data_IF_770395605444
#
_entry.id   IF_770395605444
#
_cell.length_a   1.000
_cell.length_b   1.000
_cell.length_c   1.000
_cell.angle_alpha   90.00
_cell.angle_beta   90.00
_cell.angle_gamma   90.00
#
_symmetry.space_group_name_H-M   'P 1'
#
loop_
_entity.id
_entity.type
_entity.pdbx_description
1 polymer ?
#
# COMPACT_ATOMS: atom_id res chain seq x y z
N UNK A 1 -3.73 -15.85 -16.99
CA UNK A 1 -4.44 -15.11 -16.00
C UNK A 1 -3.51 -14.00 -15.83
N UNK A 2 -4.42 -13.05 -15.69
CA UNK A 2 -3.13 -11.77 -15.36
C UNK A 2 -3.54 -11.14 -14.02
N UNK A 3 -2.25 -11.06 -13.45
CA UNK A 3 -2.45 -10.00 -12.06
C UNK A 3 -1.80 -9.12 -11.75
N UNK A 4 -2.57 -7.45 -11.08
CA UNK A 4 -1.99 -6.71 -10.46
C UNK A 4 -0.82 -6.19 -9.46
N UNK A 5 0.03 -5.94 -9.20
CA UNK A 5 0.64 -6.59 -8.10
C UNK A 5 1.26 -5.20 -7.36
N UNK A 6 1.08 -4.97 -6.25
CA UNK A 6 1.01 -3.93 -5.22
C UNK A 6 3.05 -4.69 -4.97
N UNK A 7 3.37 -2.89 -4.52
CA UNK A 7 4.77 -3.54 -3.83
C UNK A 7 4.81 -4.13 -2.30
N UNK A 8 3.97 -3.94 -2.07
CA UNK A 8 3.94 -4.83 -0.54
C UNK A 8 4.18 -6.06 -0.64
N UNK A 9 3.17 -6.82 -1.39
CA UNK A 9 3.62 -8.30 -1.54
C UNK A 9 5.17 -8.99 -1.59
N UNK A 10 5.98 -8.17 -1.92
CA UNK A 10 7.54 -8.13 -2.01
C UNK A 10 8.05 -7.71 -0.45
N UNK A 11 7.24 -6.69 0.17
CA UNK A 11 7.91 -6.65 1.44
C UNK A 11 7.19 -6.91 2.56
N UNK A 12 6.11 -7.52 3.01
CA UNK A 12 5.34 -7.44 4.00
C UNK A 12 5.12 -9.17 4.08
N UNK A 13 5.90 -9.42 4.77
CA UNK A 13 6.17 -11.08 5.33
C UNK A 13 5.17 -11.51 6.12
N UNK A 14 4.55 -10.84 6.71
CA UNK A 14 3.00 -11.49 7.16
C UNK A 14 2.26 -12.28 6.36
N UNK A 15 2.00 -11.44 5.63
CA UNK A 15 0.86 -11.91 4.54
C UNK A 15 1.61 -12.76 3.52
N UNK A 16 2.76 -13.23 3.28
CA UNK A 16 3.66 -13.78 2.24
C UNK A 16 4.29 -15.00 2.68
N UNK A 17 3.80 -15.64 3.64
CA UNK A 17 4.14 -16.83 4.32
C UNK A 17 4.13 -17.73 3.02
N UNK A 18 3.59 -18.01 1.83
CA UNK A 18 3.58 -18.63 0.91
C UNK A 18 4.42 -18.26 -0.41
N UNK A 19 4.46 -16.39 -0.57
CA UNK A 19 5.29 -16.04 -1.44
C UNK A 19 7.06 -16.24 -1.13
N UNK A 20 7.19 -15.99 -0.12
CA UNK A 20 8.78 -16.28 0.23
C UNK A 20 9.61 -15.31 1.54
N UNK A 21 10.52 -15.51 1.76
CA UNK A 21 11.21 -15.20 3.20
C UNK A 21 11.42 -13.84 2.88
N UNK A 22 12.01 -13.45 1.52
CA UNK A 22 12.74 -12.01 1.15
C UNK A 22 12.01 -11.28 0.02
N UNK A 23 12.17 -9.99 -0.61
CA UNK A 23 11.48 -9.74 -1.88
C UNK A 23 12.60 -10.92 -3.02
N UNK A 24 13.13 -11.54 -2.95
CA UNK A 24 14.29 -12.39 -3.41
C UNK A 24 13.93 -13.31 -3.99
N UNK A 25 13.10 -14.01 -3.01
CA UNK A 25 12.88 -14.93 -3.22
C UNK A 25 11.39 -15.08 -3.26
N UNK A 26 10.76 -14.24 -3.36
CA UNK A 26 9.25 -13.72 -4.27
C UNK A 26 9.16 -13.39 -6.01
N UNK A 27 10.36 -12.85 -6.09
CA UNK A 27 10.37 -12.58 -7.17
C UNK A 27 11.33 -13.95 -8.22
N UNK A 28 11.76 -14.84 -7.31
CA UNK A 28 12.82 -16.29 -7.91
C UNK A 28 11.39 -17.15 -8.43
N UNK A 29 9.94 -17.45 -6.93
CA UNK A 29 8.91 -17.86 -7.31
C UNK A 29 8.06 -17.55 -8.26
N UNK A 30 7.70 -16.37 -8.98
CA UNK A 30 7.04 -15.55 -9.31
C UNK A 30 7.86 -15.84 -10.71
N UNK A 31 8.66 -15.64 -11.20
CA UNK A 31 9.67 -15.94 -11.92
C UNK A 31 9.58 -17.43 -12.77
N UNK A 32 9.51 -18.50 -11.77
CA UNK A 32 9.18 -19.89 -12.14
C UNK A 32 8.06 -19.91 -12.31
N UNK A 33 6.93 -19.64 -11.49
CA UNK A 33 5.38 -19.71 -12.04
C UNK A 33 5.13 -18.97 -14.00
N UNK A 34 5.75 -18.01 -13.48
CA UNK A 34 5.66 -17.96 -15.17
C UNK A 34 6.10 -18.23 -16.33
N UNK A 35 7.40 -19.19 -16.19
CA UNK A 35 7.90 -20.10 -17.27
C UNK A 35 7.65 -21.46 -17.11
N UNK A 36 6.60 -21.81 -15.96
CA UNK A 36 6.12 -23.49 -15.83
C UNK A 36 4.54 -23.06 -16.65
N UNK A 37 3.98 -21.70 -16.26
CA UNK A 37 2.73 -21.53 -16.70
C UNK A 37 2.92 -20.16 -17.32
N UNK A 38 3.19 -20.19 -19.04
CA UNK A 38 3.41 -18.59 -19.62
C UNK A 38 2.30 -17.94 -19.95
N UNK A 39 1.18 -18.41 -19.63
CA UNK A 39 -0.16 -18.08 -19.73
C UNK A 39 -0.59 -16.72 -18.01
N UNK A 40 0.37 -16.51 -17.79
CA UNK A 40 0.21 -15.62 -16.34
C UNK A 40 1.09 -14.46 -16.92
N UNK A 41 0.84 -13.33 -16.37
CA UNK A 41 1.34 -12.06 -16.95
C UNK A 41 1.07 -10.98 -16.01
N UNK A 42 2.32 -10.74 -15.03
CA UNK A 42 2.36 -9.86 -14.07
C UNK A 42 2.11 -8.59 -14.53
N UNK A 43 1.41 -7.87 -14.10
CA UNK A 43 1.24 -6.10 -14.16
C UNK A 43 1.45 -4.97 -13.11
N UNK A 44 1.99 -4.38 -13.40
CA UNK A 44 2.39 -2.60 -12.60
C UNK A 44 2.32 -2.03 -13.28
N UNK A 45 2.35 -0.87 -12.35
CA UNK A 45 2.39 0.91 -12.94
C UNK A 45 3.78 1.68 -13.17
N UNK A 46 3.75 2.43 -13.78
CA UNK A 46 5.60 2.72 -13.71
C UNK A 46 5.47 3.41 -12.24
N UNK A 47 4.46 3.86 -11.79
CA UNK A 47 5.03 4.55 -10.07
C UNK A 47 4.89 3.28 -9.13
N UNK A 48 4.59 2.14 -9.50
CA UNK A 48 4.71 1.05 -8.25
C UNK A 48 5.90 0.32 -8.27
N UNK A 49 6.89 0.48 -9.75
CA UNK A 49 8.07 0.16 -10.22
C UNK A 49 8.81 1.00 -9.15
N UNK A 50 8.89 2.83 -9.76
CA UNK A 50 9.39 3.05 -9.08
C UNK A 50 9.54 3.36 -7.44
N UNK A 51 8.36 2.42 -6.71
CA UNK A 51 8.35 2.93 -5.34
C UNK A 51 9.63 1.31 -4.83
N UNK A 52 9.27 0.27 -5.76
CA UNK A 52 9.47 -0.88 -5.79
C UNK A 52 11.10 -0.68 -5.42
N UNK A 53 11.80 -0.03 -6.51
CA UNK A 53 13.39 0.37 -6.67
C UNK A 53 13.61 1.41 -5.78
N UNK A 54 12.69 2.14 -5.07
CA UNK A 54 13.29 2.94 -3.70
C UNK A 54 13.40 1.68 -2.71
N UNK A 55 12.44 1.05 -2.57
CA UNK A 55 12.65 0.49 -1.65
C UNK A 55 13.62 -1.32 -1.55
N UNK A 56 14.75 -1.28 -2.52
CA UNK A 56 15.75 -2.36 -2.62
C UNK A 56 16.74 -1.28 -2.52
N UNK A 57 17.64 -2.25 -1.56
CA UNK A 57 19.14 -1.95 -1.41
C UNK A 57 19.96 -2.18 -2.69
N UNK A 58 21.11 -1.17 -3.38
CA UNK A 58 21.97 -1.60 -3.77
C UNK A 58 22.24 -2.97 -4.47
N UNK A 59 22.55 -3.46 -3.18
CA UNK A 59 22.93 -4.96 -3.83
C UNK A 59 22.13 -5.96 -4.64
N UNK A 60 21.08 -5.62 -4.00
CA UNK A 60 19.40 -6.04 -4.92
C UNK A 60 18.81 -5.73 -5.38
N UNK A 61 19.28 -4.52 -6.23
CA UNK A 61 18.98 -4.33 -7.71
C UNK A 61 18.98 -4.54 -8.64
N UNK A 62 20.39 -5.52 -9.07
CA UNK A 62 20.35 -6.65 -9.74
C UNK A 62 19.38 -7.38 -10.29
N UNK A 63 19.00 -8.43 -9.02
CA UNK A 63 18.19 -8.92 -8.83
C UNK A 63 16.67 -8.26 -9.31
N UNK A 64 16.43 -7.11 -9.15
CA UNK A 64 15.20 -6.47 -9.24
C UNK A 64 14.92 -6.46 -11.28
N UNK A 65 16.16 -6.05 -11.66
CA UNK A 65 15.95 -5.50 -13.08
C UNK A 65 16.39 -6.85 -14.09
N UNK A 66 16.49 -8.13 -12.82
CA UNK A 66 16.49 -9.29 -14.03
C UNK A 66 14.92 -9.70 -13.71
N UNK A 67 13.66 -9.42 -12.73
CA UNK A 67 12.72 -9.89 -12.89
C UNK A 67 11.81 -8.82 -13.46
N UNK A 68 12.21 -7.12 -13.97
CA UNK A 68 11.51 -6.39 -14.39
C UNK A 68 10.59 -6.80 -15.97
N UNK A 69 11.38 -6.95 -16.50
CA UNK A 69 11.35 -7.75 -17.96
C UNK A 69 10.61 -8.83 -17.75
N UNK A 70 9.87 -9.55 -17.09
CA UNK A 70 9.01 -10.39 -16.81
C UNK A 70 7.37 -9.78 -16.79
N UNK A 71 7.68 -8.42 -16.15
CA UNK A 71 6.31 -7.57 -15.53
C UNK A 71 5.93 -6.39 -17.45
N UNK A 72 4.69 -6.84 -17.24
CA UNK A 72 4.10 -5.90 -18.42
C UNK A 72 3.95 -4.72 -17.20
N UNK A 73 4.45 -3.92 -17.84
CA UNK A 73 4.80 -2.16 -17.18
C UNK A 73 4.10 -1.33 -17.68
N UNK A 74 2.56 -1.02 -17.51
CA UNK A 74 1.73 -0.41 -17.93
C UNK A 74 0.96 1.13 -17.08
N UNK A 75 0.94 2.43 -17.73
CA UNK A 75 0.10 3.18 -17.44
C UNK A 75 -1.45 3.34 -18.01
N UNK A 76 -2.37 3.62 -16.59
CA UNK A 76 -3.78 3.30 -17.27
C UNK A 76 -4.23 4.80 -18.03
N UNK A 77 -5.11 4.65 -18.90
CA UNK A 77 -5.47 6.19 -19.27
C UNK A 77 -6.12 7.01 -18.49
N UNK A 78 -5.87 7.38 -17.06
CA UNK A 78 -7.11 8.37 -16.10
C UNK A 78 -7.71 8.81 -17.05
N UNK A 79 -7.11 10.00 -18.18
CA UNK A 79 -8.30 10.72 -18.65
C UNK A 79 -9.16 9.98 -19.60
N UNK A 80 -9.36 8.81 -20.10
CA UNK A 80 -10.53 7.92 -20.68
C UNK A 80 -11.40 7.25 -19.78
N UNK A 81 -10.73 6.97 -18.94
CA UNK A 81 -11.73 5.55 -17.92
C UNK A 81 -12.71 6.98 -17.17
N UNK A 82 -13.93 5.88 -16.39
CA UNK A 82 -14.97 6.45 -15.86
C UNK A 82 -15.46 5.84 -14.47
N UNK A 83 -15.33 6.41 -13.89
CA UNK A 83 -15.21 5.69 -12.92
C UNK A 83 -16.98 5.62 -11.91
N UNK A 84 -18.00 4.83 -11.39
CA UNK A 84 -19.10 5.32 -10.62
C UNK A 84 -19.43 6.52 -9.89
N UNK A 85 -19.98 7.36 -10.37
CA UNK A 85 -20.22 8.57 -9.45
C UNK A 85 -20.61 8.72 -8.12
N UNK A 86 -21.29 7.80 -7.49
CA UNK A 86 -21.46 6.80 -6.10
C UNK A 86 -19.89 7.18 -5.34
N UNK A 87 -19.17 6.12 -6.02
CA UNK A 87 -17.89 5.64 -5.98
C UNK A 87 -16.96 6.88 -5.48
N UNK A 88 -17.59 7.66 -5.89
CA UNK A 88 -16.40 9.46 -5.56
C UNK A 88 -16.88 10.14 -5.06
N UNK A 89 -18.79 10.16 -4.66
CA UNK A 89 -19.34 10.65 -3.07
C UNK A 89 -18.62 10.02 -2.27
N UNK A 90 -18.84 8.74 -2.41
CA UNK A 90 -18.20 7.95 -1.01
C UNK A 90 -16.47 8.81 -0.42
N UNK A 91 -15.80 8.27 -1.15
CA UNK A 91 -14.48 8.69 -1.33
C UNK A 91 -14.12 10.23 -1.11
N UNK A 92 -15.20 11.35 -1.75
CA UNK A 92 -15.44 12.70 -0.70
C UNK A 92 -15.92 13.00 0.51
N UNK A 93 -16.52 11.70 1.14
CA UNK A 93 -17.47 11.59 2.18
C UNK A 93 -16.73 10.97 3.38
N UNK A 94 -15.90 10.19 2.77
CA UNK A 94 -14.84 9.77 3.45
C UNK A 94 -13.53 10.22 3.89
N UNK A 95 -12.76 11.03 3.04
CA UNK A 95 -11.88 12.39 3.15
C UNK A 95 -12.16 13.12 4.16
N UNK A 96 -13.63 13.74 4.11
CA UNK A 96 -14.28 14.84 5.02
C UNK A 96 -14.33 13.89 6.27
N UNK A 97 -14.73 13.19 6.56
CA UNK A 97 -14.88 12.62 7.96
C UNK A 97 -13.52 12.45 8.35
N UNK A 98 -12.73 11.78 8.00
CA UNK A 98 -11.17 11.93 7.88
C UNK A 98 -10.30 12.61 8.64
N UNK A 99 -10.96 14.03 7.81
CA UNK A 99 -10.23 15.41 8.66
C UNK A 99 -10.38 16.21 9.30
N UNK A 100 -11.97 15.53 9.98
CA UNK A 100 -12.88 16.39 11.16
C UNK A 100 -12.16 15.14 12.28
N UNK A 101 -11.89 13.82 11.91
CA UNK A 101 -11.50 12.98 13.44
C UNK A 101 -9.90 13.46 13.28
N UNK A 102 -8.67 13.55 12.10
CA UNK A 102 -7.88 13.94 12.31
C UNK A 102 -7.89 15.15 13.16
N UNK A 103 -8.42 16.32 12.92
CA UNK A 103 -8.46 17.91 13.21
C UNK A 103 -9.02 17.57 15.00
N UNK A 104 -9.95 16.76 15.40
CA UNK A 104 -10.43 16.28 16.90
C UNK A 104 -8.84 15.82 17.65
N UNK A 105 -8.04 14.62 16.74
CA UNK A 105 -7.06 14.35 17.57
C UNK A 105 -5.96 15.26 17.84
N UNK A 106 -5.54 15.99 17.00
CA UNK A 106 -4.90 17.06 17.38
C UNK A 106 -5.66 18.13 18.29
N UNK A 107 -6.58 18.30 18.33
CA UNK A 107 -7.25 19.46 19.39
C UNK A 107 -7.08 18.90 21.26
N UNK A 108 -7.24 17.26 20.99
CA UNK A 108 -7.61 16.32 21.99
C UNK A 108 -5.71 16.73 22.58
N UNK A 109 -4.98 16.37 21.50
CA UNK A 109 -3.15 16.36 22.01
C UNK A 109 -3.01 18.06 22.39
N UNK A 110 -3.13 18.47 21.81
CA UNK A 110 -3.01 20.41 22.49
C UNK A 110 -3.19 20.21 23.73
N UNK A 111 -4.86 20.17 24.28
CA UNK A 111 -5.31 20.08 25.59
C UNK A 111 -4.42 18.93 26.68
N UNK A 112 -4.02 18.13 26.45
CA UNK A 112 -3.55 17.00 26.54
C UNK A 112 -1.75 17.44 27.39
N UNK A 113 -1.37 17.69 26.23
CA UNK A 113 0.14 18.59 26.34
C UNK A 113 0.41 19.43 27.03
N UNK A 114 -1.25 20.96 27.12
CA UNK A 114 -0.83 21.82 27.69
C UNK A 114 -1.26 21.31 29.77
N UNK A 115 -2.22 20.52 30.06
CA UNK A 115 -2.19 19.63 31.15
C UNK A 115 -0.93 18.99 31.81
N UNK A 116 -0.12 18.49 31.16
CA UNK A 116 0.95 17.71 31.05
C UNK A 116 2.52 18.91 31.87
N UNK A 117 2.11 20.05 30.69
CA UNK A 117 2.96 21.20 31.15
C UNK A 117 2.48 22.07 32.31
N UNK A 118 1.14 22.50 32.50
CA UNK A 118 0.51 22.67 33.92
C UNK A 118 1.51 22.30 35.25
N UNK A 119 1.69 21.07 35.14
CA UNK A 119 1.95 20.22 36.22
C UNK A 119 3.53 20.45 36.50
N UNK A 120 4.21 20.59 35.45
CA UNK A 120 6.00 20.63 35.62
C UNK A 120 6.61 22.42 35.18
N UNK A 121 7.25 22.49 36.04
CA UNK A 121 8.01 23.74 35.43
C UNK A 121 8.73 23.28 34.45
N UNK A 122 8.73 23.81 33.28
CA UNK A 122 9.69 23.68 31.71
C UNK A 122 10.44 25.09 31.87
N UNK A 123 11.84 24.99 32.57
CA UNK A 123 12.50 25.78 32.51
C UNK A 123 13.40 26.01 31.30
N UNK A 124 13.63 25.24 30.21
CA UNK A 124 14.24 25.17 29.16
C UNK A 124 13.56 24.64 27.72
N UNK A 125 14.05 25.11 27.02
CA UNK A 125 13.14 24.34 25.63
C UNK A 125 13.63 23.45 25.48
N UNK A 126 14.79 22.82 25.96
CA UNK A 126 15.19 21.76 25.96
C UNK A 126 13.78 20.52 26.82
N UNK A 127 13.43 20.78 27.91
CA UNK A 127 12.44 20.41 28.98
C UNK A 127 11.56 20.15 27.83
N UNK A 128 11.04 21.67 27.46
CA UNK A 128 9.91 21.34 26.64
C UNK A 128 9.45 20.47 25.45
N UNK A 129 10.89 20.42 24.81
CA UNK A 129 10.78 19.46 23.69
C UNK A 129 10.87 18.03 24.11
N UNK A 130 11.28 18.20 25.33
CA UNK A 130 11.31 16.31 26.26
C UNK A 130 9.68 15.46 26.59
N UNK A 131 8.95 17.07 27.41
CA UNK A 131 7.77 16.91 27.70
C UNK A 131 6.87 16.50 26.44
N UNK A 132 7.09 17.17 24.88
CA UNK A 132 6.39 17.00 24.23
C UNK A 132 6.36 15.85 22.82
N UNK A 133 7.47 14.75 23.58
CA UNK A 133 7.78 14.17 22.58
C UNK A 133 7.03 12.90 22.20
N UNK A 134 6.40 12.01 24.07
CA UNK A 134 5.27 11.81 23.68
C UNK A 134 3.48 12.24 23.39
N UNK A 135 3.62 13.14 23.70
CA UNK A 135 2.40 13.67 23.09
C UNK A 135 2.32 13.54 21.24
N UNK A 136 3.27 13.95 20.85
CA UNK A 136 3.71 13.96 19.47
C UNK A 136 3.57 12.67 19.12
N UNK A 137 4.75 11.59 19.62
CA UNK A 137 4.36 10.17 18.89
C UNK A 137 2.93 10.02 19.35
N UNK A 138 2.13 10.31 19.64
CA UNK A 138 0.91 9.68 20.23
C UNK A 138 -0.18 10.52 19.28
N UNK A 139 -0.11 11.87 18.75
CA UNK A 139 -0.92 12.49 17.72
C UNK A 139 -0.11 11.97 15.93
N UNK A 140 1.12 11.59 16.14
CA UNK A 140 1.60 10.60 14.99
C UNK A 140 0.27 9.70 14.18
N UNK A 141 0.52 8.67 15.61
CA UNK A 141 0.06 7.03 15.20
C UNK A 141 -1.09 7.39 15.39
N UNK A 142 -2.20 8.04 16.24
CA UNK A 142 -3.74 8.46 16.07
C UNK A 142 -3.75 8.92 14.65
N UNK A 143 -3.06 9.57 14.60
CA UNK A 143 -3.49 10.76 13.37
C UNK A 143 -3.39 9.80 11.71
N UNK A 144 -2.67 9.40 11.69
CA UNK A 144 -2.16 8.20 10.71
C UNK A 144 -3.43 6.83 11.21
N UNK A 145 -3.63 6.50 12.20
CA UNK A 145 -4.55 5.84 11.83
C UNK A 145 -6.34 6.13 11.80
N UNK A 146 -6.54 7.38 11.99
CA UNK A 146 -7.87 7.80 11.89
C UNK A 146 -7.83 8.14 10.11
N UNK A 147 -6.50 8.92 9.42
CA UNK A 147 -6.55 9.26 8.60
C UNK A 147 -6.14 8.56 7.16
N UNK A 148 -5.40 7.23 7.49
CA UNK A 148 -4.98 6.83 6.27
C UNK A 148 -5.00 5.45 6.28
N UNK A 149 -5.22 4.60 7.46
CA UNK A 149 -5.50 3.00 7.82
C UNK A 149 -6.93 3.14 6.50
N UNK A 150 -6.85 1.91 5.61
CA UNK A 150 -8.39 1.61 4.98
C UNK A 150 -9.11 2.89 4.13
N UNK A 151 -7.63 3.56 3.76
CA UNK A 151 -8.25 5.14 3.25
C UNK A 151 -7.11 4.97 1.60
N UNK A 152 -7.85 5.49 0.98
CA UNK A 152 -6.74 5.45 -0.49
C UNK A 152 -5.92 6.76 -0.81
N UNK A 153 -4.90 6.92 -0.18
CA UNK A 153 -4.61 8.43 -0.28
C UNK A 153 -3.09 8.64 -0.82
N UNK A 154 -3.26 7.61 -1.88
CA UNK A 154 -1.57 7.39 -3.13
C UNK A 154 -2.38 7.40 -4.40
N UNK A 155 -1.86 8.47 -5.03
CA UNK A 155 -1.59 8.31 -6.58
C UNK A 155 -1.44 6.83 -7.62
N UNK A 156 -0.81 5.79 -6.73
CA UNK A 156 0.11 5.34 -7.58
C UNK A 156 -0.74 4.25 -7.16
N UNK A 157 -1.59 3.81 -6.03
CA UNK A 157 -2.22 2.90 -5.41
C UNK A 157 -3.36 2.91 -6.33
N UNK A 158 -4.13 4.47 -6.93
CA UNK A 158 -5.36 4.56 -7.39
C UNK A 158 -5.28 4.42 -8.89
N UNK A 159 -3.76 4.29 -9.29
CA UNK A 159 -3.21 4.08 -10.88
C UNK A 159 -3.04 2.41 -10.82
N UNK A 160 -3.04 1.93 -9.72
CA UNK A 160 -2.44 0.25 -9.45
C UNK A 160 -3.86 0.01 -9.82
N UNK A 161 -4.43 0.49 -8.95
CA UNK A 161 -6.64 -0.16 -9.16
C UNK A 161 -7.17 0.09 -10.29
N UNK A 162 -6.78 1.24 -11.29
CA UNK A 162 -7.04 1.79 -12.25
C UNK A 162 -6.83 0.57 -13.55
N UNK A 163 -5.58 0.07 -13.34
CA UNK A 163 -5.00 -0.97 -14.47
C UNK A 163 -5.36 -1.95 -14.14
N UNK A 164 -5.51 -2.34 -13.34
CA UNK A 164 -6.17 -3.60 -12.79
C UNK A 164 -7.63 -3.91 -13.99
N UNK A 165 -8.72 -2.28 -13.13
CA UNK A 165 -9.98 -2.72 -14.20
C UNK A 165 -9.65 -2.84 -15.39
N UNK A 166 -8.66 -1.89 -15.68
CA UNK A 166 -8.58 -1.36 -17.50
C UNK A 166 -8.35 -2.89 -17.84
N UNK A 167 -7.25 -3.71 -17.19
CA UNK A 167 -6.66 -4.99 -18.09
C UNK A 167 -7.37 -6.11 -17.36
N UNK A 168 -8.26 -6.22 -16.58
CA UNK A 168 -9.38 -7.12 -15.97
C UNK A 168 -8.67 -7.98 -15.71
N UNK A 169 -7.55 -7.12 -14.50
CA UNK A 169 -6.78 -8.11 -13.91
C UNK A 169 -7.40 -8.49 -12.42
N UNK A 170 -6.74 -9.89 -11.46
CA UNK A 170 -6.61 -9.52 -10.12
C UNK A 170 -5.77 -9.09 -9.34
N UNK A 171 -6.31 -7.76 -8.59
CA UNK A 171 -5.26 -6.94 -8.16
C UNK A 171 -4.97 -7.71 -6.76
N UNK A 172 -3.46 -8.08 -6.12
CA UNK A 172 -3.30 -8.49 -5.45
C UNK A 172 -2.45 -7.13 -4.68
N UNK A 173 -3.00 -7.21 -3.37
CA UNK A 173 -2.18 -6.20 -2.02
C UNK A 173 -2.59 -6.79 -1.09
N UNK A 174 -1.72 -6.09 0.15
CA UNK A 174 -2.14 -6.40 1.26
C UNK A 174 -2.53 -5.02 2.42
N UNK A 175 -2.36 -3.99 1.19
CA UNK A 175 -3.25 -2.73 1.69
C UNK A 175 -4.49 -2.75 2.00
N UNK A 176 -5.73 -2.31 3.01
CA UNK A 176 -6.58 -2.91 3.36
C UNK A 176 -7.41 -1.50 2.33
N UNK A 177 -6.56 -0.50 2.13
CA UNK A 177 -7.14 0.37 1.38
C UNK A 177 -7.52 0.38 -0.15
N UNK A 178 -6.63 -0.33 -0.18
CA UNK A 178 -6.16 -0.60 -2.34
C UNK A 178 -7.04 -1.75 -2.18
N UNK A 179 -7.19 -2.20 -1.16
CA UNK A 179 -8.20 -3.71 -1.09
C UNK A 179 -9.85 -3.02 -1.21
N UNK A 180 -10.15 -2.89 -0.19
CA UNK A 180 -11.34 -1.83 0.13
C UNK A 180 -11.64 -0.69 -1.47
N UNK A 181 -10.90 0.16 -1.72
CA UNK A 181 -11.50 0.75 -2.87
C UNK A 181 -11.60 0.38 -4.66
N UNK A 182 -10.42 -0.99 -4.68
CA UNK A 182 -10.14 -1.78 -5.46
C UNK A 182 -11.56 -2.85 -5.87
N UNK A 183 -12.28 -3.17 -4.54
CA UNK A 183 -13.34 -3.70 -4.58
C UNK A 183 -14.75 -2.84 -5.09
N UNK A 184 -14.90 -1.88 -4.07
CA UNK A 184 -16.10 -0.43 -4.56
C UNK A 184 -15.78 0.13 -6.29
N UNK A 185 -14.82 -0.19 -6.70
CA UNK A 185 -14.53 0.01 -8.08
C UNK A 185 -14.82 -1.13 -8.73
N UNK A 186 -15.30 -2.41 -8.22
CA UNK A 186 -15.58 -3.42 -9.53
C UNK A 186 -13.93 -4.01 -9.87
N UNK A 187 -12.79 -3.98 -9.03
CA UNK A 187 -11.87 -5.52 -9.23
C UNK A 187 -11.56 -6.46 -8.48
N UNK A 188 -11.68 -7.19 -9.04
CA UNK A 188 -11.92 -8.54 -8.18
C UNK A 188 -10.08 -8.79 -7.69
N UNK A 189 -10.20 -8.46 -6.58
CA UNK A 189 -8.53 -8.89 -5.58
C UNK A 189 -8.93 -10.20 -5.22
N UNK A 190 -7.38 -10.28 -4.49
CA UNK A 190 -7.04 -11.55 -4.01
C UNK A 190 -6.31 -10.88 -3.14
N UNK A 191 -6.17 -12.26 -2.01
CA UNK A 191 -4.79 -11.87 -0.91
C UNK A 191 -3.79 -12.18 -1.48
N UNK A 192 -2.51 -11.74 -0.10
CA UNK A 192 -1.51 -12.72 -0.61
C UNK A 192 -1.07 -14.33 -0.45
N UNK A 193 -1.84 -14.70 0.75
CA UNK A 193 -1.75 -15.50 0.95
C UNK A 193 -2.48 -16.70 -0.34
N UNK A 194 -3.76 -16.48 -0.83
CA UNK A 194 -4.34 -16.90 -1.83
C UNK A 194 -3.42 -17.09 -3.03
N UNK A 195 -2.76 -15.70 -3.35
CA UNK A 195 -1.92 -15.79 -4.42
C UNK A 195 -0.84 -16.52 -3.87
N UNK A 196 -0.36 -16.41 -3.34
CA UNK A 196 1.32 -17.51 -2.91
C UNK A 196 1.02 -18.68 -3.38
N UNK A 197 -0.11 -19.85 -2.67
CA UNK A 197 -0.44 -20.44 -2.66
C UNK A 197 -0.53 -21.17 -4.44
N UNK A 198 -2.09 -20.52 -4.98
CA UNK A 198 -1.94 -20.43 -6.72
C UNK A 198 -0.68 -20.46 -7.40
N UNK A 199 0.23 -19.55 -7.23
CA UNK A 199 1.96 -19.35 -7.98
C UNK A 199 2.14 -20.58 -7.37
N UNK A 200 3.12 -20.89 -6.05
CA UNK A 200 3.24 -22.39 -5.95
C UNK A 200 2.94 -23.08 -6.50
N UNK A 201 1.57 -23.40 -6.71
CA UNK A 201 1.05 -24.76 -7.92
C UNK A 201 1.65 -24.81 -8.97
N UNK A 202 1.74 -23.09 -9.50
CA UNK A 202 2.28 -22.72 -10.89
C UNK A 202 3.27 -23.13 -11.01
N UNK A 203 4.17 -22.99 -10.34
CA UNK A 203 5.71 -22.81 -10.05
C UNK A 203 5.70 -24.92 -9.85
N UNK A 204 5.03 -25.19 -9.72
CA UNK A 204 5.27 -26.65 -9.43
C UNK A 204 5.73 -27.37 -8.11
N UNK A 205 5.77 -26.53 -7.22
CA UNK A 205 5.95 -26.72 -5.71
C UNK A 205 4.71 -26.96 -4.45
#
# INVERSE_FOLDING_TARGET
MKFCLDTNIFFSFEIGVDLGKNPLEVMDLLSKAQTNTPSIVYLMTPAIVAEMESMFEVKDKAALHSFLPKVSIKTPPLGEMTIPAMVFDQFISEGRKRSGDGLHIADETLIRAVESAHNKPLASRIDIQKSLQQPKESLRSRYRNATRTGYLDSSADFGLIMLALQEKATLITADEGVALWGQKLGVVEMSGAVFGHAIRQAAGL
#
